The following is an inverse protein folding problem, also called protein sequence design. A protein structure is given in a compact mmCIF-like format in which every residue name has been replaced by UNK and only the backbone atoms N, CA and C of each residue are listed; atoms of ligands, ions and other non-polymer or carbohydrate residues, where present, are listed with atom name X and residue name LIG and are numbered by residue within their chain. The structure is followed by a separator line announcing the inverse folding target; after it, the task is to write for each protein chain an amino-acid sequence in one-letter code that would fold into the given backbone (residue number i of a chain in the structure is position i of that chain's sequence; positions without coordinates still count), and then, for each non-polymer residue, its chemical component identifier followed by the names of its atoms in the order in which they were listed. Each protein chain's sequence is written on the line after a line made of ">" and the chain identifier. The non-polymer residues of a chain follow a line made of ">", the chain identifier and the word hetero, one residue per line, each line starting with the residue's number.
data_IF_678849331688
#
_entry.id   IF_678849331688
#
_cell.length_a   1.000
_cell.length_b   1.000
_cell.length_c   1.000
_cell.angle_alpha   90.00
_cell.angle_beta   90.00
_cell.angle_gamma   90.00
#
_symmetry.space_group_name_H-M   'P 1'
#
loop_
_entity.id
_entity.type
_entity.pdbx_description
1 polymer ?
#
# COMPACT_ATOMS: atom_id res chain seq x y z
N UNK A 1 3.37 4.79 -3.87
CA UNK A 1 2.38 4.29 -4.93
C UNK A 1 1.91 5.68 -6.15
N UNK A 2 1.41 6.39 -5.07
CA UNK A 2 0.72 7.19 -6.16
C UNK A 2 1.82 8.57 -6.99
N UNK A 3 2.72 8.86 -6.39
CA UNK A 3 3.88 9.53 -6.77
C UNK A 3 4.23 8.87 -8.25
N UNK A 4 4.57 7.30 -8.24
CA UNK A 4 4.89 6.28 -9.13
C UNK A 4 4.48 6.50 -10.09
N UNK A 5 2.17 6.61 -10.39
CA UNK A 5 1.79 6.74 -11.06
C UNK A 5 1.61 7.83 -11.78
N UNK A 6 1.68 9.14 -10.77
CA UNK A 6 1.51 10.55 -11.60
C UNK A 6 2.42 10.80 -13.00
N UNK A 7 3.29 10.22 -12.91
CA UNK A 7 4.82 10.28 -14.31
C UNK A 7 3.67 9.29 -15.44
N UNK A 8 3.37 8.31 -15.92
CA UNK A 8 1.98 8.34 -16.61
C UNK A 8 0.74 8.47 -16.67
N UNK A 9 0.31 9.82 -15.97
CA UNK A 9 -0.76 10.02 -15.97
C UNK A 9 -1.93 8.71 -15.68
N UNK A 10 -1.24 7.45 -14.62
CA UNK A 10 -2.55 6.50 -14.48
C UNK A 10 -2.80 6.75 -13.08
N UNK A 11 -2.78 7.56 -12.67
CA UNK A 11 -3.07 7.84 -10.58
C UNK A 11 -4.78 7.87 -10.58
N UNK A 12 -5.26 8.68 -12.13
CA UNK A 12 -6.69 8.75 -11.67
C UNK A 12 -7.89 7.47 -11.99
N UNK A 13 -6.86 6.11 -12.19
CA UNK A 13 -7.56 4.53 -12.50
C UNK A 13 -7.89 3.97 -11.07
N UNK A 14 -7.11 4.56 -10.25
CA UNK A 14 -7.19 4.09 -8.64
C UNK A 14 -8.50 4.17 -8.12
N UNK A 15 -9.16 5.48 -8.42
CA UNK A 15 -10.36 6.26 -8.12
C UNK A 15 -11.52 6.30 -9.12
N UNK A 16 -11.24 6.31 -10.33
CA UNK A 16 -12.05 6.55 -11.57
C UNK A 16 -12.87 4.93 -11.64
N UNK A 17 -14.53 5.28 -11.61
CA UNK A 17 -15.05 3.78 -12.27
C UNK A 17 -15.30 3.85 -13.60
N UNK A 18 -15.76 2.38 -14.05
CA UNK A 18 -15.72 2.71 -15.41
C UNK A 18 -16.59 3.32 -16.27
N UNK A 19 -16.64 3.85 -17.69
CA UNK A 19 -17.96 4.89 -18.09
C UNK A 19 -19.12 3.85 -18.35
N UNK A 20 -19.95 4.77 -17.34
CA UNK A 20 -21.48 3.84 -17.75
C UNK A 20 -21.71 4.50 -19.50
N UNK A 21 -22.08 3.11 -19.77
CA UNK A 21 -22.70 3.24 -21.48
C UNK A 21 -24.14 3.71 -21.24
N UNK A 22 -24.88 4.61 -21.51
CA UNK A 22 -26.49 4.16 -21.62
C UNK A 22 -27.47 3.60 -22.90
N UNK A 23 -28.14 2.92 -22.26
CA UNK A 23 -28.77 2.27 -23.06
C UNK A 23 -29.85 2.88 -24.31
N UNK A 24 -29.21 2.95 -25.15
CA UNK A 24 -29.58 3.57 -26.45
C UNK A 24 -28.74 4.27 -27.79
N UNK A 25 -27.50 4.47 -27.09
CA UNK A 25 -26.72 5.09 -27.89
C UNK A 25 -25.78 3.94 -28.83
N UNK A 26 -26.56 3.60 -30.05
CA UNK A 26 -25.05 3.24 -30.95
C UNK A 26 -24.35 4.42 -31.23
N UNK A 27 -23.36 4.52 -30.28
CA UNK A 27 -22.31 5.59 -30.14
C UNK A 27 -20.87 4.85 -30.41
N UNK A 28 -20.38 4.47 -31.66
CA UNK A 28 -19.06 4.11 -31.88
C UNK A 28 -17.91 4.73 -30.58
N UNK A 29 -17.90 5.75 -30.66
CA UNK A 29 -17.47 6.92 -29.69
C UNK A 29 -17.10 6.06 -28.25
N UNK A 30 -18.72 5.80 -27.81
CA UNK A 30 -18.46 5.72 -26.22
C UNK A 30 -17.88 4.20 -26.09
N UNK A 31 -18.10 3.48 -27.17
CA UNK A 31 -17.38 1.95 -27.27
C UNK A 31 -16.00 2.14 -27.31
N UNK A 32 -15.05 3.32 -28.09
CA UNK A 32 -14.20 3.72 -27.82
C UNK A 32 -13.88 3.89 -27.15
N UNK A 33 -14.12 5.13 -26.31
CA UNK A 33 -14.13 5.71 -24.40
C UNK A 33 -13.82 4.41 -23.66
N UNK A 34 -15.25 3.49 -23.70
CA UNK A 34 -15.10 2.26 -22.67
C UNK A 34 -13.42 2.01 -22.82
N UNK A 35 -13.87 1.28 -23.94
CA UNK A 35 -11.77 0.48 -24.79
C UNK A 35 -10.72 0.95 -24.19
N UNK A 36 -10.56 2.77 -24.35
CA UNK A 36 -9.77 3.03 -24.27
C UNK A 36 -9.28 3.49 -22.49
N UNK A 37 -10.28 3.50 -21.96
CA UNK A 37 -10.35 3.59 -20.58
C UNK A 37 -10.30 1.92 -19.75
N UNK A 38 -10.65 0.94 -20.59
CA UNK A 38 -10.00 -0.55 -20.28
C UNK A 38 -8.74 -0.61 -20.26
N UNK A 39 -8.11 -0.62 -21.40
CA UNK A 39 -6.20 -0.30 -21.54
C UNK A 39 -5.69 0.26 -20.93
N UNK A 40 -6.47 1.61 -20.26
CA UNK A 40 -5.38 2.28 -19.46
C UNK A 40 -5.81 1.88 -18.23
N UNK A 41 -7.12 1.30 -17.61
CA UNK A 41 -6.75 0.62 -16.45
C UNK A 41 -5.89 -0.85 -16.08
N UNK A 42 -5.79 -1.47 -17.38
CA UNK A 42 -5.11 -2.53 -17.34
C UNK A 42 -3.03 -2.22 -17.38
N UNK A 43 -3.19 -0.84 -17.84
CA UNK A 43 -1.86 -0.70 -17.93
C UNK A 43 -1.24 -0.12 -16.41
N UNK A 44 -2.34 0.32 -15.74
CA UNK A 44 -2.61 1.07 -14.52
C UNK A 44 -2.27 -0.39 -13.36
N UNK A 45 -3.20 -1.37 -13.26
CA UNK A 45 -3.19 -2.58 -12.50
C UNK A 45 -2.20 -3.40 -13.19
N UNK A 46 -1.60 -3.16 -14.25
CA UNK A 46 -0.08 -4.34 -14.38
C UNK A 46 1.23 -3.18 -13.32
N UNK A 47 1.54 -1.76 -13.72
CA UNK A 47 2.28 -1.32 -12.85
C UNK A 47 2.59 -1.49 -11.90
N UNK A 48 0.93 -1.92 -11.13
CA UNK A 48 0.66 -1.88 -9.84
C UNK A 48 0.82 -3.56 -9.20
N UNK A 49 1.13 -4.17 -9.98
CA UNK A 49 1.35 -5.71 -10.38
C UNK A 49 2.61 -6.01 -9.73
N UNK A 50 3.42 -5.02 -10.99
CA UNK A 50 5.31 -5.25 -11.11
C UNK A 50 5.94 -4.50 -10.11
N UNK A 51 5.37 -3.58 -9.32
CA UNK A 51 5.97 -3.22 -8.24
C UNK A 51 5.84 -3.95 -6.93
N UNK A 52 4.78 -5.10 -6.55
CA UNK A 52 4.87 -6.16 -5.95
C UNK A 52 5.86 -7.20 -5.97
N UNK A 53 6.30 -7.93 -4.80
CA UNK A 53 7.13 -8.83 -4.21
C UNK A 53 6.46 -9.78 -5.54
N UNK A 54 6.89 -11.08 -5.56
CA UNK A 54 6.35 -12.43 -6.25
C UNK A 54 5.51 -12.84 -5.11
N UNK A 55 5.76 -13.01 -3.73
CA UNK A 55 4.84 -13.59 -2.98
C UNK A 55 3.39 -12.52 -3.05
N UNK A 56 3.20 -11.52 -3.01
CA UNK A 56 2.19 -10.75 -2.76
C UNK A 56 1.24 -10.74 -4.30
N UNK A 57 2.14 -11.14 -5.74
CA UNK A 57 1.73 -10.70 -7.03
C UNK A 57 0.47 -12.30 -7.08
N UNK A 58 0.83 -13.58 -6.27
CA UNK A 58 -0.26 -14.55 -6.56
C UNK A 58 -1.24 -14.60 -5.86
N UNK A 59 -0.95 -13.48 -4.70
CA UNK A 59 -2.77 -13.22 -3.69
C UNK A 59 -3.39 -11.72 -4.15
N UNK A 60 -2.97 -10.99 -5.03
CA UNK A 60 -3.33 -9.68 -5.80
C UNK A 60 -3.89 -9.96 -7.35
N UNK A 61 -3.16 -11.20 -7.85
CA UNK A 61 -3.38 -11.31 -9.48
C UNK A 61 -4.86 -11.49 -9.72
N UNK A 62 -5.82 -12.11 -8.35
CA UNK A 62 -6.98 -11.99 -8.98
C UNK A 62 -8.31 -10.82 -9.14
N UNK A 63 -7.43 -9.48 -8.64
CA UNK A 63 -8.36 -8.27 -8.75
C UNK A 63 -8.51 -7.57 -10.17
N UNK A 64 -9.68 -7.23 -10.94
CA UNK A 64 -10.13 -7.26 -12.16
C UNK A 64 -9.95 -5.82 -12.40
N UNK A 65 -9.51 -4.67 -11.41
CA UNK A 65 -9.40 -3.27 -11.73
C UNK A 65 -8.37 -2.93 -10.92
N UNK A 66 -7.90 -1.78 -10.94
CA UNK A 66 -6.61 -1.14 -10.95
C UNK A 66 -6.84 -0.37 -9.30
N UNK A 67 -8.08 0.01 -9.34
CA UNK A 67 -8.85 0.42 -8.51
C UNK A 67 -9.07 -0.42 -7.07
N UNK A 68 -9.63 -1.37 -7.42
CA UNK A 68 -9.94 -2.69 -6.55
C UNK A 68 -8.38 -3.37 -5.71
N UNK A 69 -7.57 -3.35 -6.31
CA UNK A 69 -6.63 -3.49 -6.34
C UNK A 69 -5.84 -2.66 -5.45
N UNK A 70 -5.54 -1.63 -5.82
CA UNK A 70 -5.33 -0.66 -4.83
C UNK A 70 -5.89 -0.16 -3.65
N UNK A 71 -7.43 -0.41 -3.29
CA UNK A 71 -7.95 -0.13 -2.65
C UNK A 71 -7.52 -1.04 -1.53
N UNK A 72 -7.33 -2.53 -1.92
CA UNK A 72 -7.25 -3.51 -1.21
C UNK A 72 -5.72 -3.93 -0.21
N UNK A 73 -4.55 -3.51 -1.17
CA UNK A 73 -3.28 -2.77 -0.53
C UNK A 73 -3.67 -1.80 0.19
N UNK A 74 -4.13 -0.61 -0.12
CA UNK A 74 -4.02 0.78 0.65
C UNK A 74 -5.08 0.05 2.18
N UNK A 75 -6.19 -0.26 1.78
CA UNK A 75 -6.55 -0.77 3.60
C UNK A 75 -5.63 -1.89 4.25
N UNK A 76 -4.66 -2.61 3.61
CA UNK A 76 -3.90 -3.35 4.60
C UNK A 76 -2.90 -2.92 4.80
N UNK A 77 -2.28 -1.78 3.86
CA UNK A 77 -0.90 -0.99 4.42
C UNK A 77 -0.78 0.34 5.47
N UNK A 78 -2.41 0.77 5.42
CA UNK A 78 -3.16 1.65 5.90
C UNK A 78 -3.69 1.41 7.14
N UNK A 79 -3.96 0.45 7.89
CA UNK A 79 -3.82 -0.65 8.95
C UNK A 79 -3.51 0.16 10.16
N UNK A 80 -4.41 0.74 10.88
CA UNK A 80 -3.66 0.98 12.48
C UNK A 80 -2.22 -0.31 12.74
N UNK A 81 -2.86 -1.04 12.43
CA UNK A 81 -1.67 -2.15 13.07
C UNK A 81 -0.04 -1.74 11.81
N UNK A 82 0.24 -1.86 10.65
CA UNK A 82 0.81 -1.44 9.89
C UNK A 82 1.40 0.38 10.11
N UNK A 83 0.69 1.00 10.91
CA UNK A 83 0.82 2.25 11.30
C UNK A 83 1.57 2.15 12.72
N UNK A 84 1.21 0.98 13.63
CA UNK A 84 1.75 0.77 14.56
C UNK A 84 3.22 0.34 14.80
N UNK A 85 3.53 -0.87 13.54
CA UNK A 85 4.39 -1.34 13.21
C UNK A 85 5.54 -0.49 13.18
N UNK A 86 5.09 0.64 12.14
CA UNK A 86 5.91 1.15 10.93
C UNK A 86 6.54 2.17 12.32
N UNK A 87 5.93 2.53 13.58
CA UNK A 87 6.08 3.65 14.53
C UNK A 87 7.24 3.15 15.43
N UNK A 88 7.14 1.76 15.79
CA UNK A 88 7.71 1.10 16.85
C UNK A 88 9.04 0.70 15.66
N UNK A 89 9.22 0.24 14.98
CA UNK A 89 11.01 -0.34 14.07
C UNK A 89 11.06 1.54 13.65
N UNK A 90 10.75 2.70 13.95
CA UNK A 90 11.66 4.09 13.87
C UNK A 90 11.65 4.21 15.48
N UNK A 91 10.99 4.10 16.50
CA UNK A 91 11.47 4.10 17.72
C UNK A 91 12.27 3.18 18.00
N UNK A 92 12.63 1.85 17.61
CA UNK A 92 13.64 1.26 17.84
C UNK A 92 15.14 1.55 17.54
N UNK A 93 15.11 2.10 16.13
CA UNK A 93 15.90 2.38 15.19
C UNK A 93 16.69 3.63 15.68
N UNK A 94 15.48 4.82 16.06
CA UNK A 94 16.49 6.21 16.69
C UNK A 94 16.44 5.86 18.30
N UNK A 95 16.21 4.62 19.38
CA UNK A 95 16.93 4.76 20.12
C UNK A 95 17.68 4.75 20.83
N UNK A 96 18.69 5.58 21.62
CA UNK A 96 20.06 5.72 21.78
C UNK A 96 20.02 6.21 23.37
N UNK A 97 20.91 5.77 24.06
CA UNK A 97 21.34 5.90 25.30
C UNK A 97 22.04 7.20 25.58
N UNK A 98 21.51 8.34 26.56
CA UNK A 98 21.64 9.21 26.90
C UNK A 98 22.77 9.32 28.34
N UNK A 99 23.74 10.27 28.19
CA UNK A 99 24.26 10.63 29.32
C UNK A 99 23.70 11.00 30.65
N UNK A 100 22.75 11.96 30.58
CA UNK A 100 21.74 12.61 31.24
C UNK A 100 20.60 11.49 32.04
N UNK A 101 20.43 10.02 31.95
CA UNK A 101 19.76 9.36 32.71
C UNK A 101 20.36 8.08 33.40
N UNK A 102 19.94 7.27 34.09
CA UNK A 102 20.62 6.19 34.49
C UNK A 102 20.51 5.22 33.72
N UNK A 103 21.57 4.29 33.24
CA UNK A 103 21.62 3.15 32.57
C UNK A 103 20.33 2.25 32.46
N UNK A 104 19.62 1.90 34.09
CA UNK A 104 18.87 0.97 34.31
C UNK A 104 17.82 1.86 33.75
N UNK A 105 17.29 2.72 33.77
CA UNK A 105 15.83 3.41 33.82
C UNK A 105 16.15 3.10 31.62
N UNK A 106 16.74 3.41 31.22
CA UNK A 106 16.85 3.27 30.06
C UNK A 106 17.03 2.13 29.40
N UNK A 107 18.06 1.28 30.20
CA UNK A 107 17.57 -0.72 29.97
C UNK A 107 16.04 -0.44 30.05
N UNK A 108 14.99 -0.52 30.90
CA UNK A 108 13.91 -0.48 31.33
C UNK A 108 13.03 -0.55 30.00
N UNK A 109 13.13 1.00 29.40
CA UNK A 109 12.77 1.59 28.57
C UNK A 109 12.75 0.70 27.31
N UNK A 110 14.18 0.77 26.87
CA UNK A 110 14.05 -0.60 25.63
C UNK A 110 13.46 -1.96 25.71
N UNK A 111 13.83 -2.52 27.31
CA UNK A 111 12.84 -3.76 27.17
C UNK A 111 11.33 -3.52 27.07
N UNK A 112 10.81 -2.61 27.07
CA UNK A 112 9.35 -1.93 27.10
C UNK A 112 9.17 -2.29 25.76
N UNK A 113 10.12 -1.28 24.75
CA UNK A 113 9.91 -1.15 23.29
C UNK A 113 10.03 -2.32 22.50
N UNK A 114 11.21 -3.32 23.30
CA UNK A 114 10.78 -4.53 22.25
C UNK A 114 9.91 -5.31 22.84
N UNK A 115 8.85 -5.72 24.07
CA UNK A 115 8.07 -5.94 24.20
C UNK A 115 7.12 -5.69 23.66
N UNK A 116 6.47 -4.16 23.13
CA UNK A 116 5.89 -3.95 22.27
C UNK A 116 5.96 -4.25 20.47
N UNK A 117 7.30 -4.88 20.24
CA UNK A 117 7.79 -5.52 19.53
C UNK A 117 6.90 -6.66 18.75
N UNK A 118 7.55 -7.32 19.67
CA UNK A 118 7.03 -8.59 20.36
C UNK A 118 5.65 -8.84 20.12
N UNK A 119 4.66 -7.62 20.89
CA UNK A 119 3.59 -8.22 21.11
C UNK A 119 2.71 -7.71 19.94
N UNK A 120 3.65 -6.65 18.65
CA UNK A 120 2.74 -6.13 17.62
C UNK A 120 2.83 -7.71 16.36
N UNK A 121 3.34 -8.57 17.00
CA UNK A 121 4.11 -10.05 16.34
C UNK A 121 5.38 -9.73 15.50
N UNK A 122 6.55 -9.06 15.43
CA UNK A 122 7.27 -8.60 15.16
C UNK A 122 8.73 -9.58 15.63
N UNK A 123 9.37 -9.84 15.22
CA UNK A 123 10.96 -10.28 15.24
C UNK A 123 11.74 -9.55 14.79
N UNK A 124 13.16 -9.45 16.05
CA UNK A 124 14.14 -8.96 15.51
C UNK A 124 15.15 -10.46 15.42
N UNK A 125 15.91 -10.30 13.90
CA UNK A 125 16.40 -11.22 13.48
C UNK A 125 18.11 -11.02 13.92
N UNK A 126 18.86 -11.81 14.82
CA UNK A 126 20.25 -11.62 14.55
C UNK A 126 21.04 -12.41 13.40
#
# INVERSE_FOLDING_TARGET
>A
MLFYLTTPNLAKFLTENAPTLSVGESDVQALSAVDAWKHSNYLCWNYIMNSLHDSLYSVYQGFNTANELWESLDRKYKSVDACAKKFLVGRFLDFKMVDSRTIMSQVQEFQVLLHEIQTEGMALIS
#
